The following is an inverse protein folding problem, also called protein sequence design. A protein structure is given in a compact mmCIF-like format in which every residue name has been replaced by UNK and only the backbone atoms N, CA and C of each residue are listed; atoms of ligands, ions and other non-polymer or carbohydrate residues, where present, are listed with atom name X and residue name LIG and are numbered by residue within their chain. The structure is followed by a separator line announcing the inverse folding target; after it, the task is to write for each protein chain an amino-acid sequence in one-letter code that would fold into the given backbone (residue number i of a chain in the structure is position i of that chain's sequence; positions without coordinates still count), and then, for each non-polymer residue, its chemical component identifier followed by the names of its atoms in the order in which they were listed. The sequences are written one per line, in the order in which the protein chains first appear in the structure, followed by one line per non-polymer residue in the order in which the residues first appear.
data_IF_131650210383
#
_entry.id   IF_131650210383
#
_cell.length_a   1.000
_cell.length_b   1.000
_cell.length_c   1.000
_cell.angle_alpha   90.00
_cell.angle_beta   90.00
_cell.angle_gamma   90.00
#
_symmetry.space_group_name_H-M   'P 1'
#
loop_
_entity.id
_entity.type
_entity.pdbx_description
1 polymer ?
#
# COMPACT_ATOMS: atom_id res chain seq x y z
N UNK A 1 -15.44 -34.22 -60.29
CA UNK A 1 -14.56 -32.96 -60.15
C UNK A 1 -14.65 -32.38 -58.73
N UNK A 2 -15.90 -32.19 -57.79
CA UNK A 2 -16.10 -31.36 -57.04
C UNK A 2 -15.65 -32.15 -55.10
N UNK A 3 -15.22 -33.40 -55.37
CA UNK A 3 -14.22 -34.13 -54.22
C UNK A 3 -12.83 -32.94 -54.08
N UNK A 4 -12.18 -32.71 -55.21
CA UNK A 4 -11.18 -31.92 -54.63
C UNK A 4 -10.99 -31.10 -54.23
N UNK A 5 -11.83 -30.06 -54.28
CA UNK A 5 -11.69 -28.46 -53.79
C UNK A 5 -12.44 -28.83 -52.32
N UNK A 6 -13.12 -29.57 -51.47
CA UNK A 6 -13.56 -30.04 -50.09
C UNK A 6 -12.15 -30.27 -49.23
N UNK A 7 -11.37 -31.20 -49.97
CA UNK A 7 -10.12 -31.82 -49.33
C UNK A 7 -9.14 -30.45 -48.78
N UNK A 8 -9.09 -29.24 -50.18
CA UNK A 8 -8.00 -28.46 -49.93
C UNK A 8 -8.45 -27.66 -48.72
N UNK A 9 -9.42 -27.22 -48.87
CA UNK A 9 -10.48 -26.16 -47.51
C UNK A 9 -10.17 -26.99 -46.47
N UNK A 10 -10.40 -28.13 -46.04
CA UNK A 10 -10.16 -28.23 -44.84
C UNK A 10 -8.70 -28.54 -44.21
N UNK A 11 -7.91 -29.01 -45.42
CA UNK A 11 -6.44 -28.85 -44.88
C UNK A 11 -5.95 -27.24 -44.80
N UNK A 12 -6.33 -26.54 -45.32
CA UNK A 12 -6.02 -24.75 -44.63
C UNK A 12 -6.69 -24.44 -43.52
N UNK A 13 -7.87 -24.97 -43.38
CA UNK A 13 -8.75 -24.90 -41.91
C UNK A 13 -8.05 -25.64 -41.16
N UNK A 14 -7.53 -26.55 -40.37
CA UNK A 14 -6.35 -27.76 -39.91
C UNK A 14 -5.04 -26.90 -39.89
N UNK A 15 -4.92 -26.12 -41.17
CA UNK A 15 -3.57 -25.52 -40.69
C UNK A 15 -3.69 -23.76 -40.16
N UNK A 16 -4.44 -23.52 -40.10
CA UNK A 16 -4.55 -22.06 -39.27
C UNK A 16 -5.11 -22.32 -37.83
N UNK A 17 -5.74 -23.26 -37.38
CA UNK A 17 -6.16 -24.16 -36.55
C UNK A 17 -5.26 -24.26 -35.52
N UNK A 18 -4.39 -24.84 -36.44
CA UNK A 18 -2.95 -25.35 -35.40
C UNK A 18 -2.28 -23.90 -34.96
N UNK A 19 -1.94 -23.05 -35.89
CA UNK A 19 -0.80 -22.36 -36.21
C UNK A 19 -1.78 -20.74 -34.87
N UNK A 20 -3.02 -20.82 -34.79
CA UNK A 20 -3.50 -20.31 -33.96
C UNK A 20 -3.49 -20.90 -32.21
N UNK A 21 -3.59 -22.12 -32.26
CA UNK A 21 -2.96 -23.11 -30.97
C UNK A 21 -1.73 -22.89 -30.71
N UNK A 22 -0.50 -23.06 -31.38
CA UNK A 22 0.72 -23.21 -31.40
C UNK A 22 1.09 -21.21 -30.40
N UNK A 23 0.77 -20.40 -31.23
CA UNK A 23 0.84 -19.21 -30.85
C UNK A 23 0.02 -18.50 -29.54
N UNK A 24 -1.10 -19.21 -29.26
CA UNK A 24 -1.98 -19.01 -28.05
C UNK A 24 -1.35 -19.72 -26.77
N UNK A 25 -0.23 -20.88 -27.12
CA UNK A 25 0.22 -21.78 -26.51
C UNK A 25 1.47 -20.96 -25.95
N UNK A 26 2.05 -20.61 -27.16
CA UNK A 26 3.75 -19.83 -26.62
C UNK A 26 3.32 -18.13 -26.13
N UNK A 27 1.96 -17.96 -25.85
CA UNK A 27 1.97 -16.56 -25.42
C UNK A 27 1.51 -16.66 -23.49
N UNK A 28 1.05 -17.79 -23.65
CA UNK A 28 0.66 -18.89 -22.12
C UNK A 28 2.22 -19.41 -21.59
N UNK A 29 2.75 -19.62 -22.41
CA UNK A 29 4.14 -20.06 -21.86
C UNK A 29 5.08 -18.87 -21.25
N UNK A 30 4.42 -17.76 -21.82
CA UNK A 30 6.13 -16.64 -21.72
C UNK A 30 5.42 -16.06 -20.78
N UNK A 31 4.04 -15.71 -20.43
CA UNK A 31 3.11 -14.98 -18.71
C UNK A 31 3.30 -15.95 -17.94
N UNK A 32 3.43 -17.17 -18.09
CA UNK A 32 3.49 -18.29 -16.70
C UNK A 32 5.29 -18.05 -16.28
N UNK A 33 6.05 -17.88 -17.37
CA UNK A 33 7.39 -17.68 -16.88
C UNK A 33 7.65 -16.51 -16.40
N UNK A 34 7.14 -15.56 -16.72
CA UNK A 34 7.15 -13.91 -15.86
C UNK A 34 6.63 -14.05 -14.74
N UNK A 35 5.51 -14.62 -14.54
CA UNK A 35 4.81 -14.92 -13.35
C UNK A 35 5.17 -15.70 -12.46
N UNK A 36 6.15 -16.66 -12.74
CA UNK A 36 7.33 -17.63 -11.85
C UNK A 36 7.98 -16.35 -11.63
N UNK A 37 8.80 -15.83 -12.33
CA UNK A 37 9.83 -15.26 -12.06
C UNK A 37 9.61 -14.01 -10.89
N UNK A 38 8.15 -13.33 -10.99
CA UNK A 38 7.70 -12.38 -9.87
C UNK A 38 7.21 -13.03 -8.75
N UNK A 39 7.03 -14.07 -9.28
CA UNK A 39 7.01 -15.20 -7.45
C UNK A 39 8.25 -15.63 -7.07
N UNK A 40 9.30 -16.01 -7.78
CA UNK A 40 10.02 -16.17 -7.23
C UNK A 40 11.07 -15.06 -6.23
N UNK A 41 10.70 -13.71 -6.94
CA UNK A 41 11.34 -12.39 -6.66
C UNK A 41 10.60 -12.20 -4.89
N UNK A 42 9.39 -12.28 -5.07
CA UNK A 42 8.07 -12.14 -3.99
C UNK A 42 8.75 -13.47 -2.68
N UNK A 43 8.88 -14.91 -3.29
CA UNK A 43 9.61 -15.63 -2.22
C UNK A 43 10.89 -15.36 -2.02
N UNK A 44 11.72 -14.88 -2.05
CA UNK A 44 13.11 -14.53 -2.20
C UNK A 44 12.89 -12.61 -0.99
N UNK A 45 12.31 -12.31 -1.29
CA UNK A 45 11.90 -11.32 -0.23
C UNK A 45 10.87 -11.59 1.19
N UNK A 46 10.36 -12.79 0.88
CA UNK A 46 9.67 -13.26 2.08
C UNK A 46 10.31 -13.98 2.88
N UNK A 47 11.22 -14.63 2.72
CA UNK A 47 12.46 -15.06 3.18
C UNK A 47 13.74 -14.53 3.74
N UNK A 48 13.07 -13.50 5.21
CA UNK A 48 13.91 -12.09 5.37
C UNK A 48 15.39 -13.72 5.78
N UNK A 49 16.45 -12.89 6.02
CA UNK A 49 17.54 -13.52 6.44
C UNK A 49 17.59 -14.20 8.26
N UNK A 50 18.49 -15.66 7.92
CA UNK A 50 18.03 -16.31 9.29
C UNK A 50 19.10 -15.64 10.55
N UNK A 51 18.21 -15.53 11.65
CA UNK A 51 17.95 -14.46 12.64
C UNK A 51 19.20 -15.52 13.59
N UNK A 52 20.37 -14.97 14.18
CA UNK A 52 21.54 -16.25 14.82
C UNK A 52 21.57 -16.99 15.86
N UNK A 53 20.16 -17.20 16.60
CA UNK A 53 20.18 -18.37 17.26
C UNK A 53 18.89 -18.86 17.86
N UNK A 54 18.20 -19.57 16.82
CA UNK A 54 17.04 -20.11 16.64
C UNK A 54 16.52 -21.53 15.54
N UNK A 55 15.67 -22.28 15.93
CA UNK A 55 15.29 -23.05 14.99
C UNK A 55 13.76 -23.03 14.38
N UNK A 56 13.64 -22.72 12.99
CA UNK A 56 12.82 -21.99 12.14
C UNK A 56 11.33 -22.09 12.97
N UNK A 57 10.97 -20.73 12.98
CA UNK A 57 9.36 -20.56 13.48
C UNK A 57 8.81 -20.57 12.33
N UNK A 58 7.17 -20.76 12.72
CA UNK A 58 6.20 -21.11 11.57
C UNK A 58 6.17 -19.88 10.99
N UNK A 59 5.52 -20.40 9.62
CA UNK A 59 5.57 -19.04 8.27
C UNK A 59 3.97 -17.78 9.49
N UNK A 60 4.72 -16.74 9.50
CA UNK A 60 3.93 -16.15 10.46
C UNK A 60 4.54 -14.72 10.51
N UNK A 61 3.98 -13.63 10.05
CA UNK A 61 4.30 -12.45 10.50
C UNK A 61 5.51 -11.92 10.27
N UNK A 62 5.49 -11.21 9.18
CA UNK A 62 6.66 -10.25 8.46
C UNK A 62 6.92 -9.42 9.74
N UNK A 63 8.43 -9.58 10.16
CA UNK A 63 8.44 -8.33 11.18
C UNK A 63 8.86 -7.54 11.00
N UNK A 64 7.31 -6.46 10.74
CA UNK A 64 6.82 -5.23 10.80
C UNK A 64 7.73 -4.90 11.62
N UNK A 65 8.59 -3.88 11.44
CA UNK A 65 9.20 -2.86 12.26
C UNK A 65 8.20 -2.06 12.54
N UNK A 66 7.29 -2.01 13.93
CA UNK A 66 5.95 -1.67 13.77
C UNK A 66 6.35 0.05 14.36
N UNK A 67 6.53 1.02 13.10
CA UNK A 67 6.65 2.15 13.19
C UNK A 67 6.08 3.09 14.08
N UNK A 68 6.10 3.25 15.43
CA UNK A 68 5.38 4.04 16.40
C UNK A 68 4.90 5.29 15.42
N UNK A 69 5.11 6.11 14.57
CA UNK A 69 4.54 7.01 14.12
C UNK A 69 4.00 6.75 13.49
N UNK A 70 3.32 5.65 12.61
CA UNK A 70 2.68 5.70 11.83
C UNK A 70 1.31 4.79 12.76
N UNK A 71 1.45 4.42 13.68
CA UNK A 71 0.62 4.39 14.71
C UNK A 71 0.28 4.96 15.81
N UNK A 72 0.94 6.04 16.00
CA UNK A 72 0.85 7.04 16.95
C UNK A 72 -0.52 7.99 15.60
N UNK A 73 -0.35 8.53 14.65
CA UNK A 73 -0.39 8.62 13.72
C UNK A 73 -2.44 8.18 13.51
N UNK A 74 -2.14 7.21 12.92
CA UNK A 74 -3.64 6.39 12.67
C UNK A 74 -4.19 6.59 14.34
N UNK A 75 -4.06 6.69 15.22
CA UNK A 75 -4.20 6.49 16.58
C UNK A 75 -5.21 8.12 16.54
N UNK A 76 -4.07 9.41 16.58
CA UNK A 76 -4.93 10.28 16.46
C UNK A 76 -5.95 10.61 15.02
N UNK A 77 -5.75 10.26 14.18
CA UNK A 77 -6.73 10.21 12.92
C UNK A 77 -8.02 9.92 13.22
N UNK A 78 -7.93 7.92 13.88
CA UNK A 78 -9.24 7.71 14.23
C UNK A 78 -10.05 8.35 15.21
N UNK A 79 -9.13 8.66 16.32
CA UNK A 79 -9.58 9.46 17.63
C UNK A 79 -10.15 11.21 17.20
N UNK A 80 -10.16 11.60 15.75
CA UNK A 80 -10.56 12.71 15.53
C UNK A 80 -12.17 12.75 14.84
N UNK A 81 -12.56 11.68 14.35
CA UNK A 81 -13.42 11.33 13.40
C UNK A 81 -15.06 11.37 14.87
N UNK A 82 -15.64 11.82 14.77
CA UNK A 82 -16.88 12.19 15.21
C UNK A 82 -18.58 11.32 14.63
N UNK A 83 -17.94 10.16 13.90
CA UNK A 83 -19.02 9.72 13.02
C UNK A 83 -18.31 7.95 12.95
N UNK A 84 -19.49 7.13 12.68
CA UNK A 84 -18.77 5.60 12.23
C UNK A 84 -18.16 5.98 10.95
N UNK A 85 -16.52 5.69 10.47
CA UNK A 85 -16.08 5.64 9.46
C UNK A 85 -14.78 4.73 9.34
N UNK A 86 -14.80 4.36 8.15
CA UNK A 86 -12.59 3.77 7.75
C UNK A 86 -12.06 5.43 7.69
N UNK A 87 -11.00 5.20 8.84
CA UNK A 87 -9.88 5.93 8.80
C UNK A 87 -8.35 5.52 8.72
N UNK A 88 -7.91 6.19 8.06
CA UNK A 88 -6.79 5.76 7.34
C UNK A 88 -5.55 7.31 7.77
N UNK A 89 -4.14 6.71 8.07
CA UNK A 89 -3.36 7.84 8.27
C UNK A 89 -2.14 7.55 7.19
N UNK A 90 -2.36 8.58 6.18
CA UNK A 90 -1.39 8.63 5.33
C UNK A 90 -0.41 9.37 4.95
N UNK A 91 1.23 8.82 5.36
CA UNK A 91 2.27 9.22 5.38
C UNK A 91 2.95 10.14 4.20
N UNK A 92 2.93 11.25 4.53
CA UNK A 92 3.26 12.27 2.95
C UNK A 92 4.86 12.10 2.45
N UNK A 93 5.15 12.13 1.33
CA UNK A 93 6.82 12.21 1.09
C UNK A 93 7.43 13.44 1.17
N UNK A 94 8.09 13.74 2.43
CA UNK A 94 8.92 15.24 3.09
C UNK A 94 10.14 15.67 2.11
N UNK A 95 10.05 14.28 1.12
CA UNK A 95 12.09 14.67 0.12
C UNK A 95 11.65 16.10 -0.79
N UNK A 96 12.58 16.70 -1.07
CA UNK A 96 13.09 18.10 -1.52
C UNK A 96 11.60 17.99 -2.86
N UNK A 97 12.19 16.05 -3.61
CA UNK A 97 11.12 15.72 -4.96
C UNK A 97 10.13 15.14 -4.48
N UNK A 98 9.67 14.67 -3.00
CA UNK A 98 8.63 14.18 -2.76
C UNK A 98 7.14 14.47 -3.63
N UNK A 99 6.23 13.80 -2.97
CA UNK A 99 5.16 14.03 -3.47
C UNK A 99 4.13 15.03 -4.09
N UNK A 100 4.76 16.02 -3.07
CA UNK A 100 4.30 17.80 -3.45
C UNK A 100 2.36 17.84 -3.30
N UNK A 101 2.09 16.62 -2.34
CA UNK A 101 0.70 16.76 -3.02
C UNK A 101 -0.20 17.45 -1.29
N UNK A 102 -1.31 18.37 -1.77
CA UNK A 102 -2.22 18.38 -0.55
C UNK A 102 -2.23 17.13 0.48
N UNK A 103 -3.03 16.99 1.64
CA UNK A 103 -3.44 16.34 1.71
C UNK A 103 -4.91 15.65 1.62
N UNK A 104 -5.90 16.67 0.75
CA UNK A 104 -7.01 16.20 -0.14
C UNK A 104 -6.37 15.75 -1.25
N UNK A 105 -5.38 16.35 -2.17
CA UNK A 105 -4.83 15.36 -3.15
C UNK A 105 -4.40 13.89 -2.90
N UNK A 106 -4.15 13.83 -1.38
CA UNK A 106 -3.64 12.68 -0.88
C UNK A 106 -4.84 11.86 -1.07
N UNK A 107 -5.89 12.20 -0.09
CA UNK A 107 -6.46 11.05 0.12
C UNK A 107 -7.67 10.68 -1.19
N UNK A 108 -7.70 11.75 -1.94
CA UNK A 108 -8.48 11.23 -2.87
C UNK A 108 -7.47 10.39 -3.67
N UNK A 109 -6.27 10.28 -4.12
CA UNK A 109 -5.29 9.77 -5.26
C UNK A 109 -5.21 8.27 -4.47
N UNK A 110 -5.38 7.84 -3.05
CA UNK A 110 -5.34 6.61 -2.73
C UNK A 110 -6.47 6.15 -2.31
N UNK A 111 -7.65 6.41 -2.89
CA UNK A 111 -9.19 6.21 -2.67
C UNK A 111 -9.28 4.30 -2.67
N UNK A 112 -8.66 4.14 -4.01
CA UNK A 112 -8.43 2.83 -4.55
C UNK A 112 -8.11 1.54 -3.50
N UNK A 113 -6.89 2.31 -2.93
CA UNK A 113 -5.75 1.74 -2.20
C UNK A 113 -6.61 1.76 -1.03
N UNK A 114 -7.26 2.59 -0.23
CA UNK A 114 -8.21 2.80 0.86
C UNK A 114 -9.03 1.50 1.02
N UNK A 115 -9.75 1.79 -0.20
CA UNK A 115 -11.24 1.09 -0.61
C UNK A 115 -10.50 -0.64 -0.44
N UNK A 116 -9.92 -1.19 -1.15
CA UNK A 116 -9.08 -2.52 -1.53
C UNK A 116 -8.95 -2.61 0.37
N UNK A 117 -7.94 -1.80 0.96
CA UNK A 117 -7.92 -2.07 2.53
C UNK A 117 -9.33 -2.76 3.26
N UNK A 118 -10.18 -2.23 2.73
CA UNK A 118 -11.80 -2.35 3.80
C UNK A 118 -12.61 -2.97 2.63
N UNK A 119 -12.11 -4.36 1.62
CA UNK A 119 -13.04 -4.99 1.12
C UNK A 119 -13.97 -4.22 0.38
N UNK A 120 -13.77 -3.06 -0.61
CA UNK A 120 -14.42 -2.40 -1.35
C UNK A 120 -15.23 -1.22 -0.77
N UNK A 121 -15.68 -1.29 0.29
CA UNK A 121 -16.09 -0.50 1.22
C UNK A 121 -15.95 1.28 0.77
N UNK A 122 -16.76 1.63 1.29
CA UNK A 122 -16.86 3.38 0.67
C UNK A 122 -16.88 3.76 -0.81
N UNK A 123 -17.67 5.05 -0.64
CA UNK A 123 -17.45 5.47 -2.72
C UNK A 123 -16.50 6.46 -2.95
N UNK A 124 -16.20 7.04 -1.93
CA UNK A 124 -15.34 8.70 -2.14
C UNK A 124 -14.15 8.64 -0.52
N UNK A 125 -13.43 9.52 -0.67
CA UNK A 125 -12.71 9.97 0.31
C UNK A 125 -12.27 11.70 0.91
N UNK A 126 -12.39 11.82 1.89
CA UNK A 126 -12.21 13.28 2.19
C UNK A 126 -11.08 13.65 3.07
N UNK A 127 -10.30 14.64 3.23
CA UNK A 127 -9.39 14.99 4.37
C UNK A 127 -10.29 15.24 5.43
N UNK A 128 -9.91 14.78 6.91
CA UNK A 128 -10.55 15.53 7.85
C UNK A 128 -9.78 16.31 9.04
N UNK A 129 -8.39 15.86 8.36
CA UNK A 129 -7.41 16.55 9.31
C UNK A 129 -5.77 16.28 8.93
N UNK A 130 -4.67 16.89 9.18
CA UNK A 130 -3.57 17.03 9.27
C UNK A 130 -2.81 16.99 10.59
N UNK A 131 -2.11 15.97 10.72
CA UNK A 131 -0.77 16.11 11.85
C UNK A 131 0.61 16.19 11.21
N UNK A 132 1.48 17.04 12.34
CA UNK A 132 3.11 16.19 12.28
C UNK A 132 3.70 15.62 12.98
N UNK A 133 3.76 14.70 13.12
CA UNK A 133 4.77 13.56 14.13
C UNK A 133 5.84 13.71 14.01
N UNK A 134 6.92 14.81 14.93
CA UNK A 134 8.10 15.38 14.85
C UNK A 134 9.12 13.28 15.20
N UNK A 135 9.80 13.62 13.89
CA UNK A 135 10.23 12.71 14.75
C UNK A 135 11.60 13.06 15.28
N UNK A 136 12.69 12.29 15.53
CA UNK A 136 13.86 12.53 16.73
C UNK A 136 14.06 13.12 17.64
N UNK A 137 12.64 12.50 18.29
CA UNK A 137 12.08 13.10 19.98
C UNK A 137 13.06 11.58 21.05
N UNK A 138 13.35 11.99 21.64
CA UNK A 138 13.18 10.85 22.97
C UNK A 138 12.10 9.84 23.23
N UNK A 139 12.63 8.68 22.60
CA UNK A 139 11.45 7.44 22.77
C UNK A 139 11.86 6.89 24.10
N UNK A 140 10.65 7.05 24.93
CA UNK A 140 10.78 6.91 26.61
C UNK A 140 10.47 5.25 26.96
N UNK A 141 11.41 5.05 27.90
CA UNK A 141 11.59 3.69 28.13
C UNK A 141 10.02 2.98 28.25
N UNK A 142 10.14 1.83 27.88
CA UNK A 142 8.73 1.04 28.08
C UNK A 142 8.09 0.51 29.96
N UNK A 143 9.03 0.93 30.78
CA UNK A 143 8.59 0.88 32.25
C UNK A 143 8.05 2.05 32.46
N UNK A 144 7.49 2.19 33.77
CA UNK A 144 6.40 3.51 34.83
C UNK A 144 7.77 4.26 35.20
N UNK A 145 8.93 4.15 35.38
CA UNK A 145 9.73 4.12 36.21
C UNK A 145 10.87 5.35 35.56
N UNK A 146 11.85 4.59 34.59
CA UNK A 146 12.76 5.10 34.38
C UNK A 146 13.15 6.14 33.15
N UNK A 147 12.31 6.98 32.78
CA UNK A 147 11.49 8.21 32.24
C UNK A 147 10.19 8.98 33.04
N UNK A 148 9.95 8.49 34.04
CA UNK A 148 9.11 8.78 35.13
C UNK A 148 9.34 10.95 34.81
N UNK A 149 8.18 11.81 34.01
CA UNK A 149 8.13 13.31 33.94
C UNK A 149 8.76 13.60 33.25
N UNK A 150 9.22 12.80 32.32
CA UNK A 150 10.12 13.33 30.62
C UNK A 150 9.18 13.28 29.82
N UNK A 151 9.74 14.19 28.82
CA UNK A 151 8.55 14.82 27.64
C UNK A 151 8.86 13.26 26.33
N UNK A 152 7.68 12.70 25.96
CA UNK A 152 7.81 11.89 25.27
C UNK A 152 7.80 12.41 23.87
N UNK A 153 6.71 11.82 22.53
CA UNK A 153 6.84 12.42 21.66
C UNK A 153 6.11 13.40 21.04
N UNK A 154 5.90 14.17 20.61
CA UNK A 154 5.62 15.40 20.06
C UNK A 154 4.62 15.74 18.71
N UNK A 155 3.49 15.38 18.90
CA UNK A 155 2.19 15.78 17.82
C UNK A 155 2.17 17.15 17.28
N UNK A 156 1.77 18.11 16.41
CA UNK A 156 0.99 19.11 16.09
C UNK A 156 0.66 18.80 15.16
N UNK A 157 -1.05 19.59 15.59
CA UNK A 157 -2.02 18.89 15.05
C UNK A 157 -2.57 20.38 13.89
N UNK A 158 -2.81 20.41 12.69
CA UNK A 158 -3.57 20.97 11.69
C UNK A 158 -4.77 21.39 11.37
N UNK A 159 -5.43 20.81 12.09
CA UNK A 159 -6.99 20.59 11.68
C UNK A 159 -7.26 20.35 10.19
N UNK A 160 -8.37 21.01 9.76
CA UNK A 160 -9.05 20.48 8.94
C UNK A 160 -8.17 21.88 8.05
N UNK A 161 -7.44 23.02 8.11
CA UNK A 161 -6.52 23.69 7.86
C UNK A 161 -4.92 23.26 7.38
N UNK A 162 -4.87 21.62 7.73
CA UNK A 162 -3.91 21.27 7.36
C UNK A 162 -4.31 20.53 6.21
N UNK A 163 -5.16 20.39 5.48
CA UNK A 163 -6.00 19.86 4.34
C UNK A 163 -5.93 19.90 2.78
N UNK A 164 -5.83 21.54 3.18
CA UNK A 164 -5.27 22.10 1.85
C UNK A 164 -3.93 22.73 1.88
N UNK A 165 -2.88 22.32 3.07
CA UNK A 165 -1.96 22.70 3.24
C UNK A 165 -0.75 21.82 2.14
N UNK A 166 -0.09 22.78 1.36
CA UNK A 166 0.96 22.55 -0.09
C UNK A 166 2.30 22.89 0.90
N UNK A 167 3.39 22.03 0.75
CA UNK A 167 4.75 22.09 1.21
C UNK A 167 5.57 22.67 1.02
N UNK A 168 5.71 23.66 1.89
CA UNK A 168 6.58 24.63 1.97
C UNK A 168 7.77 23.71 2.83
N UNK A 169 7.74 22.82 3.62
CA UNK A 169 8.13 22.63 4.03
C UNK A 169 7.78 21.03 4.65
N UNK A 170 8.17 19.90 5.55
CA UNK A 170 7.83 18.48 6.14
C UNK A 170 6.56 18.67 6.95
N UNK A 171 5.26 19.62 6.71
CA UNK A 171 4.76 20.15 8.04
C UNK A 171 3.33 19.83 7.21
N UNK A 172 1.85 19.52 7.33
CA UNK A 172 2.02 17.80 8.15
C UNK A 172 2.57 17.49 7.39
N UNK A 173 3.21 15.88 8.01
CA UNK A 173 3.62 14.93 7.96
C UNK A 173 2.67 13.48 7.56
N UNK A 174 1.40 13.66 8.39
CA UNK A 174 0.39 12.51 7.92
C UNK A 174 -0.66 13.56 7.90
N UNK A 175 -1.48 12.48 6.72
CA UNK A 175 -2.69 13.63 6.29
C UNK A 175 -3.72 11.68 6.88
N UNK A 176 -4.95 12.81 7.59
CA UNK A 176 -6.00 11.74 8.35
C UNK A 176 -7.30 11.72 7.16
N UNK A 177 -7.34 10.73 6.15
CA UNK A 177 -7.97 10.78 5.53
C UNK A 177 -9.29 9.72 6.11
N UNK A 178 -10.12 9.83 5.65
CA UNK A 178 -11.46 9.05 6.21
C UNK A 178 -12.30 8.38 4.71
N UNK A 179 -13.23 7.46 4.70
CA UNK A 179 -13.71 6.90 3.67
C UNK A 179 -15.07 7.40 3.61
N UNK A 180 -15.82 8.14 3.13
CA UNK A 180 -17.15 8.44 3.03
C UNK A 180 -18.36 6.97 2.15
N UNK A 181 -19.51 6.73 2.82
CA UNK A 181 -20.05 5.61 2.33
C UNK A 181 -19.95 6.04 0.87
#
# INVERSE_FOLDING_TARGET
MLEFVMGGLAVNILFQVAAMYTSWSSQTDETVASLRERIAVLEATARGPPGPEGPPGPPGLVSGSRNYHDELAQSICTAITNTPSFIFAIRRDCRANGDGLTCDAMCSSRLADMRLAVYGQGSTSACIDAVHVYMNRPVLAPDHETDAGKVGLATFRYFSGGCSWTANHCGPNYCCCRLLP
#
